data_IF_631663613167
#
_entry.id   IF_631663613167
#
_cell.length_a   1.000
_cell.length_b   1.000
_cell.length_c   1.000
_cell.angle_alpha   90.00
_cell.angle_beta   90.00
_cell.angle_gamma   90.00
#
_symmetry.space_group_name_H-M   'P 1'
#
loop_
_entity.id
_entity.type
_entity.pdbx_description
1 polymer ?
#
# COMPACT_ATOMS: atom_id res chain seq x y z
N UNK A 1 -22.12 4.89 -15.35
CA UNK A 1 -20.75 5.00 -14.35
C UNK A 1 -19.48 5.12 -15.50
N UNK A 2 -19.19 3.81 -15.52
CA UNK A 2 -17.92 3.54 -16.70
C UNK A 2 -17.81 5.06 -17.56
N UNK A 3 -18.52 5.70 -18.18
CA UNK A 3 -18.32 6.50 -19.70
C UNK A 3 -17.85 7.97 -18.59
N UNK A 4 -18.18 8.32 -17.61
CA UNK A 4 -17.30 9.06 -16.59
C UNK A 4 -16.39 8.83 -16.47
N UNK A 5 -15.94 7.39 -15.58
CA UNK A 5 -14.87 6.98 -15.11
C UNK A 5 -13.44 7.71 -16.13
N UNK A 6 -14.03 6.64 -17.45
CA UNK A 6 -12.16 7.38 -18.33
C UNK A 6 -12.36 8.87 -18.73
N UNK A 7 -13.13 10.18 -18.05
CA UNK A 7 -13.36 11.49 -18.31
C UNK A 7 -12.56 11.68 -17.14
N UNK A 8 -12.44 11.40 -16.08
CA UNK A 8 -12.58 12.08 -14.91
C UNK A 8 -11.01 10.95 -13.93
N UNK A 9 -11.15 10.07 -14.26
CA UNK A 9 -9.72 9.26 -13.87
C UNK A 9 -8.85 10.01 -14.65
N UNK A 10 -7.57 9.36 -13.83
CA UNK A 10 -5.73 10.35 -14.86
C UNK A 10 -5.63 9.10 -15.68
N UNK A 11 -5.38 9.22 -17.33
CA UNK A 11 -4.93 8.59 -17.62
C UNK A 11 -3.77 8.33 -17.65
N UNK A 12 -3.07 8.66 -16.72
CA UNK A 12 -1.02 8.60 -16.36
C UNK A 12 -1.15 9.49 -14.81
N UNK A 13 0.15 8.62 -14.38
CA UNK A 13 -0.13 8.65 -13.08
C UNK A 13 0.34 10.26 -12.80
N UNK A 14 -0.61 10.50 -11.78
CA UNK A 14 0.00 12.15 -11.14
C UNK A 14 1.23 12.14 -10.84
N UNK A 15 1.50 13.26 -10.21
CA UNK A 15 3.17 13.65 -9.55
C UNK A 15 3.02 12.89 -8.00
N UNK A 16 2.26 12.91 -7.25
CA UNK A 16 1.92 12.02 -6.24
C UNK A 16 2.09 10.29 -6.67
N UNK A 17 1.89 9.70 -7.98
CA UNK A 17 1.49 8.64 -7.96
C UNK A 17 3.13 8.28 -8.15
N UNK A 18 3.99 9.11 -9.29
CA UNK A 18 4.61 8.97 -9.33
C UNK A 18 6.20 8.72 -8.20
N UNK A 19 5.76 9.60 -6.86
CA UNK A 19 6.60 9.95 -6.05
C UNK A 19 6.05 8.44 -5.25
N UNK A 20 5.46 8.30 -4.90
CA UNK A 20 4.81 7.49 -4.16
C UNK A 20 5.56 5.78 -4.77
N UNK A 21 5.69 5.45 -5.89
CA UNK A 21 6.25 4.29 -6.99
C UNK A 21 7.70 4.54 -7.40
N UNK A 22 7.97 5.90 -7.23
CA UNK A 22 9.78 5.89 -6.99
C UNK A 22 10.40 5.57 -5.38
N UNK A 23 9.64 5.90 -4.83
CA UNK A 23 9.90 5.71 -3.15
C UNK A 23 9.87 4.20 -3.00
N UNK A 24 8.64 3.65 -3.49
CA UNK A 24 8.21 2.16 -3.38
C UNK A 24 9.37 1.42 -4.17
N UNK A 25 10.05 1.68 -5.00
CA UNK A 25 11.41 0.88 -5.82
C UNK A 25 12.23 1.47 -4.75
N UNK A 26 12.93 2.20 -4.17
CA UNK A 26 13.79 2.96 -3.83
C UNK A 26 13.53 1.54 -2.41
N UNK A 27 12.57 1.08 -1.34
CA UNK A 27 12.16 0.30 -0.79
C UNK A 27 11.95 -1.10 -0.80
N UNK A 28 12.32 -1.36 -1.88
CA UNK A 28 11.51 -2.73 -2.45
C UNK A 28 12.62 -3.73 -2.03
N UNK A 29 13.88 -4.13 -1.02
CA UNK A 29 14.91 -4.00 -0.78
C UNK A 29 14.07 -4.59 1.17
N UNK A 30 13.76 -3.44 1.93
CA UNK A 30 13.12 -3.49 2.93
C UNK A 30 12.60 -4.89 3.93
N UNK A 31 12.91 -5.85 4.24
CA UNK A 31 12.23 -7.25 4.98
C UNK A 31 10.84 -6.39 5.83
N UNK A 32 10.03 -7.47 6.51
CA UNK A 32 9.13 -7.41 7.55
C UNK A 32 9.93 -6.97 8.81
N UNK A 33 11.07 -7.43 9.18
CA UNK A 33 12.27 -6.60 10.79
C UNK A 33 11.70 -5.40 10.53
N UNK A 34 12.33 -5.37 9.66
CA UNK A 34 13.08 -3.79 9.67
C UNK A 34 11.72 -2.62 9.18
N UNK A 35 10.96 -2.99 8.90
CA UNK A 35 9.46 -2.24 8.96
C UNK A 35 8.65 -2.28 10.03
N UNK A 36 8.31 -3.45 10.51
CA UNK A 36 7.86 -4.35 11.53
C UNK A 36 8.38 -4.05 12.81
N UNK A 37 9.64 -4.13 13.23
CA UNK A 37 10.31 -4.62 14.13
C UNK A 37 10.25 -5.87 14.46
N UNK A 38 9.10 -6.90 14.33
CA UNK A 38 9.04 -8.21 14.23
C UNK A 38 8.71 -9.00 12.81
N UNK A 39 9.10 -10.30 13.06
CA UNK A 39 9.51 -10.89 11.85
C UNK A 39 8.41 -12.42 11.95
N UNK A 40 7.34 -12.42 12.77
CA UNK A 40 6.47 -13.22 13.31
C UNK A 40 5.80 -13.89 12.18
N UNK A 41 5.29 -12.57 11.39
CA UNK A 41 4.12 -12.68 9.91
C UNK A 41 4.59 -13.46 8.44
N UNK A 42 3.80 -14.49 8.04
CA UNK A 42 3.65 -15.48 7.29
C UNK A 42 3.24 -14.56 6.34
N UNK A 43 3.83 -14.09 5.39
CA UNK A 43 3.45 -13.09 3.80
C UNK A 43 3.77 -14.02 2.59
N UNK A 44 4.10 -15.31 2.36
CA UNK A 44 3.80 -15.88 0.84
C UNK A 44 2.76 -16.05 0.30
N UNK A 45 1.74 -16.05 0.92
CA UNK A 45 0.65 -16.22 0.15
C UNK A 45 -0.12 -14.72 0.15
N UNK A 46 0.10 -14.36 1.39
CA UNK A 46 -0.08 -12.36 1.17
C UNK A 46 0.34 -11.75 0.10
N UNK A 47 1.52 -11.68 -0.45
CA UNK A 47 1.97 -10.52 -0.75
C UNK A 47 1.26 -10.90 -2.16
N UNK A 48 1.57 -12.03 -3.00
CA UNK A 48 0.95 -12.32 -3.80
C UNK A 48 -0.62 -12.13 -4.36
N UNK A 49 -1.32 -12.27 -3.38
CA UNK A 49 -2.62 -12.33 -3.40
C UNK A 49 -3.47 -10.68 -3.15
N UNK A 50 -2.72 -9.86 -2.43
CA UNK A 50 -2.25 -8.28 -1.84
C UNK A 50 -2.21 -7.33 -3.44
N UNK A 51 -1.22 -7.83 -3.69
CA UNK A 51 -0.97 -7.40 -5.16
C UNK A 51 -1.70 -7.39 -6.19
N UNK A 52 -2.57 -8.85 -6.66
CA UNK A 52 -3.31 -8.78 -7.23
C UNK A 52 -4.92 -7.93 -6.87
N UNK A 53 -4.99 -7.82 -5.77
CA UNK A 53 -6.13 -7.16 -5.02
C UNK A 53 -5.90 -5.43 -5.55
N UNK A 54 -4.43 -4.91 -5.40
CA UNK A 54 -4.17 -3.52 -6.15
C UNK A 54 -4.04 -3.52 -6.85
N UNK A 55 -3.64 -4.27 -8.22
CA UNK A 55 -3.99 -4.18 -9.78
C UNK A 55 -5.48 -4.19 -9.80
N UNK A 56 -6.49 -5.01 -9.07
CA UNK A 56 -7.71 -4.80 -9.12
C UNK A 56 -8.62 -3.80 -8.60
N UNK A 57 -7.93 -3.21 -7.58
CA UNK A 57 -8.24 -1.69 -7.60
C UNK A 57 -7.78 -0.84 -8.22
N UNK A 58 -6.76 -0.61 -8.94
CA UNK A 58 -6.76 0.00 -10.20
C UNK A 58 -7.12 -0.05 -11.35
N UNK A 59 -7.37 -1.09 -11.62
CA UNK A 59 -8.67 -1.34 -12.37
C UNK A 59 -10.15 -0.97 -12.39
N UNK A 60 -10.61 -1.18 -11.35
CA UNK A 60 -11.61 -1.09 -11.09
C UNK A 60 -12.58 0.20 -11.10
N UNK A 61 -13.56 0.38 -11.97
CA UNK A 61 -14.06 1.91 -12.44
C UNK A 61 -15.14 2.65 -11.66
N UNK A 62 -15.51 1.72 -10.54
CA UNK A 62 -16.36 2.08 -9.93
C UNK A 62 -16.01 2.20 -8.58
N UNK A 63 -16.25 3.40 -7.15
CA UNK A 63 -16.06 3.59 -6.03
C UNK A 63 -16.66 1.89 -5.13
N UNK A 64 -17.30 1.44 -5.57
CA UNK A 64 -17.65 0.26 -4.49
C UNK A 64 -16.79 -0.75 -5.22
N UNK A 65 -16.64 -1.10 -6.31
CA UNK A 65 -15.58 -2.26 -6.90
C UNK A 65 -14.18 -1.85 -6.28
N UNK A 66 -13.66 -0.40 -5.91
CA UNK A 66 -12.29 0.04 -5.51
C UNK A 66 -12.37 -0.13 -3.96
N UNK A 67 -13.38 -0.01 -3.20
CA UNK A 67 -13.93 -0.39 -1.78
C UNK A 67 -13.86 -1.81 -1.45
N UNK A 68 -14.82 -2.58 -2.02
CA UNK A 68 -14.66 -4.06 -2.18
C UNK A 68 -13.21 -4.87 -2.09
N UNK A 69 -11.78 -3.93 -3.07
CA UNK A 69 -10.65 -4.67 -3.15
C UNK A 69 -10.09 -3.82 -1.87
N UNK A 70 -10.38 -2.91 -1.00
CA UNK A 70 -9.63 -2.50 -0.10
C UNK A 70 -10.40 -3.36 0.99
N UNK A 71 -11.54 -3.88 1.08
CA UNK A 71 -12.34 -4.34 2.15
C UNK A 71 -11.44 -5.86 2.19
N UNK A 72 -11.12 -6.37 1.00
CA UNK A 72 -10.50 -7.61 1.09
C UNK A 72 -9.02 -7.51 1.78
N UNK A 73 -8.34 -6.63 1.03
CA UNK A 73 -7.18 -6.53 1.72
C UNK A 73 -6.90 -6.72 3.17
N UNK A 74 -7.96 -5.52 3.67
CA UNK A 74 -7.61 -5.34 4.86
C UNK A 74 -7.96 -6.84 6.02
N UNK A 75 -9.21 -7.28 5.23
CA UNK A 75 -9.45 -8.73 5.78
C UNK A 75 -8.42 -9.37 5.87
N UNK A 76 -7.64 -9.40 4.89
CA UNK A 76 -6.34 -10.58 4.45
C UNK A 76 -5.21 -9.98 6.30
N UNK A 77 -5.15 -8.77 6.01
CA UNK A 77 -4.31 -8.10 6.98
C UNK A 77 -4.73 -8.55 8.39
N UNK A 78 -5.93 -8.83 8.88
CA UNK A 78 -6.92 -9.35 10.29
C UNK A 78 -6.59 -10.35 10.04
N UNK A 79 -6.48 -11.42 9.43
CA UNK A 79 -6.13 -12.87 9.19
C UNK A 79 -5.21 -13.09 9.64
N UNK A 80 -3.88 -12.19 8.84
CA UNK A 80 -2.41 -12.28 9.59
C UNK A 80 -2.31 -12.13 10.43
N UNK A 81 -2.33 -11.44 11.34
CA UNK A 81 -2.34 -10.56 12.94
C UNK A 81 -2.64 -11.65 13.73
N UNK A 82 -4.37 -12.00 13.61
CA UNK A 82 -4.93 -12.77 14.11
C UNK A 82 -4.22 -14.54 14.24
N UNK A 83 -3.76 -15.03 13.43
CA UNK A 83 -3.24 -16.26 13.00
C UNK A 83 -1.64 -15.91 13.84
N UNK A 84 -1.01 -14.64 14.40
CA UNK A 84 0.08 -14.41 15.05
C UNK A 84 -0.26 -14.38 16.65
N UNK A 85 -1.14 -13.65 16.55
CA UNK A 85 -1.94 -13.04 17.62
C UNK A 85 -2.93 -14.55 18.45
N UNK A 86 -1.85 -14.84 19.54
CA UNK A 86 -2.49 -16.01 20.50
C UNK A 86 -3.75 -15.73 21.21
N UNK A 87 -3.91 -14.76 21.32
CA UNK A 87 -5.39 -13.66 22.34
C UNK A 87 -6.08 -13.00 21.64
N UNK A 88 -7.53 -13.03 21.74
CA UNK A 88 -8.53 -12.31 20.80
C UNK A 88 -8.75 -10.99 21.36
N UNK A 89 -7.27 -10.62 21.12
CA UNK A 89 -7.25 -9.05 21.14
C UNK A 89 -7.71 -8.32 20.21
N UNK A 90 -8.47 -6.94 20.46
CA UNK A 90 -8.88 -6.21 19.49
C UNK A 90 -7.80 -5.71 18.16
N UNK A 91 -7.81 -5.82 17.04
CA UNK A 91 -7.03 -5.15 15.85
C UNK A 91 -6.94 -4.21 15.72
N UNK A 92 -6.19 -2.64 16.05
CA UNK A 92 -6.30 -1.37 15.96
C UNK A 92 -5.64 -0.88 14.62
N UNK A 93 -6.11 -0.06 14.41
CA UNK A 93 -5.09 0.57 12.83
C UNK A 93 -3.89 0.19 12.89
N UNK A 94 -3.10 0.95 14.18
CA UNK A 94 -2.16 0.53 14.79
C UNK A 94 -1.12 -0.79 13.99
N UNK A 95 -2.06 -1.71 14.32
CA UNK A 95 -1.47 -2.97 14.44
C UNK A 95 -1.36 -3.32 12.40
N UNK A 96 -2.78 -2.97 11.62
CA UNK A 96 -2.81 -2.89 10.53
C UNK A 96 -2.49 -2.38 9.37
N UNK A 97 -1.63 -0.78 9.82
CA UNK A 97 -1.55 0.12 9.24
C UNK A 97 0.22 -0.32 8.68
N UNK A 98 0.90 -0.80 9.33
CA UNK A 98 2.20 -1.00 9.13
C UNK A 98 2.22 -2.10 8.19
N UNK A 99 1.31 -3.23 8.08
CA UNK A 99 1.28 -4.31 7.23
C UNK A 99 1.28 -3.82 5.96
N UNK A 100 0.13 -2.68 6.04
CA UNK A 100 -0.33 -2.08 4.93
C UNK A 100 0.22 -1.57 4.13
N UNK A 101 1.42 -0.85 4.32
CA UNK A 101 2.36 0.07 4.03
C UNK A 101 3.54 -0.93 3.40
N UNK A 102 3.87 -2.27 4.17
CA UNK A 102 4.94 -3.30 3.41
C UNK A 102 4.34 -3.57 2.52
N UNK A 103 2.54 -4.38 2.71
CA UNK A 103 2.01 -4.42 0.91
C UNK A 103 2.34 -3.66 0.07
N UNK A 104 2.33 -2.17 0.28
CA UNK A 104 2.15 -1.38 -0.89
C UNK A 104 3.37 -1.20 -1.41
N UNK A 105 4.73 -1.11 -0.43
CA UNK A 105 5.87 -1.30 -0.97
C UNK A 105 6.02 -2.34 -1.71
N UNK A 106 5.93 -3.18 -1.19
CA UNK A 106 6.22 -4.69 -2.14
C UNK A 106 5.09 -4.83 -3.55
N UNK A 107 4.32 -4.33 -3.23
CA UNK A 107 3.20 -4.24 -4.94
C UNK A 107 3.52 -3.63 -5.57
N UNK A 108 3.86 -2.27 -5.36
CA UNK A 108 4.23 -0.48 -5.97
C UNK A 108 3.29 -0.47 -7.22
N UNK A 109 1.92 0.10 -6.70
CA UNK A 109 1.31 0.23 -7.13
C UNK A 109 1.25 1.77 -7.93
N UNK A 110 0.58 1.42 -9.21
CA UNK A 110 0.99 2.87 -10.07
C UNK A 110 0.39 4.40 -9.77
N UNK A 111 -0.70 4.07 -9.48
CA UNK A 111 -1.79 5.02 -9.24
C UNK A 111 -2.48 5.28 -7.59
N UNK A 112 -1.32 4.95 -6.89
CA UNK A 112 -2.37 4.98 -5.22
C UNK A 112 -3.05 6.14 -5.07
N UNK A 113 -2.09 7.48 -4.92
CA UNK A 113 -2.86 8.11 -4.96
C UNK A 113 -4.08 8.73 -5.88
N UNK A 114 -4.17 8.63 -6.84
CA UNK A 114 -5.08 8.82 -8.02
C UNK A 114 -6.61 8.06 -7.34
N UNK A 115 -6.43 6.60 -6.48
CA UNK A 115 -7.24 6.04 -6.64
C UNK A 115 -7.65 6.04 -5.36
N UNK A 116 -7.26 7.53 -4.43
CA UNK A 116 -7.52 7.57 -2.86
C UNK A 116 -8.64 9.00 -3.00
N UNK A 117 -8.00 10.08 -4.20
CA UNK A 117 -8.81 11.12 -4.78
C UNK A 117 -10.06 10.48 -5.05
N UNK A 118 -9.75 9.89 -6.06
CA UNK A 118 -11.13 8.93 -6.60
C UNK A 118 -12.20 8.70 -5.77
N UNK A 119 -11.65 7.91 -5.03
CA UNK A 119 -12.30 7.65 -3.85
C UNK A 119 -13.15 8.67 -2.82
N UNK A 120 -12.37 9.14 -2.72
CA UNK A 120 -12.58 10.30 -1.81
C UNK A 120 -13.81 11.79 -2.61
N UNK A 121 -13.48 11.43 -3.78
CA UNK A 121 -14.70 12.34 -4.37
C UNK A 121 -15.88 11.98 -5.00
N UNK A 122 -15.88 10.29 -5.44
CA UNK A 122 -17.04 10.04 -5.78
C UNK A 122 -17.60 9.49 -4.96
N UNK A 123 -17.24 8.71 -3.98
CA UNK A 123 -18.19 7.84 -3.02
C UNK A 123 -19.61 8.33 -2.75
N UNK A 124 -20.17 7.68 -2.50
CA UNK A 124 -21.83 8.37 -2.86
C UNK A 124 -22.08 7.98 -1.19
N UNK A 125 -22.99 8.59 -0.38
CA UNK A 125 -23.61 8.95 1.07
C UNK A 125 -23.79 7.05 1.31
N UNK A 126 -23.65 6.41 0.54
CA UNK A 126 -24.27 4.78 0.78
C UNK A 126 -23.13 4.29 1.46
N UNK A 127 -22.28 4.49 0.87
CA UNK A 127 -20.80 3.91 0.79
C UNK A 127 -19.87 4.49 1.87
N UNK A 128 -20.29 6.08 2.20
CA UNK A 128 -19.08 6.79 2.98
C UNK A 128 -19.93 6.41 4.17
N UNK A 129 -19.68 5.29 4.94
CA UNK A 129 -19.80 4.72 6.35
C UNK A 129 -18.40 5.11 7.20
N UNK A 130 -18.13 4.43 8.74
CA UNK A 130 -17.29 4.69 9.37
C UNK A 130 -16.09 3.60 8.80
N UNK A 131 -16.41 2.40 8.36
CA UNK A 131 -15.22 1.78 8.35
C UNK A 131 -15.17 1.86 6.81
N UNK A 132 -15.69 2.09 5.65
CA UNK A 132 -15.27 2.51 4.37
C UNK A 132 -14.00 4.01 4.20
N UNK A 133 -14.73 5.49 5.09
CA UNK A 133 -13.99 5.91 4.67
C UNK A 133 -12.93 5.83 5.41
N UNK A 134 -12.53 4.91 6.57
CA UNK A 134 -11.28 4.49 7.35
C UNK A 134 -10.30 3.81 6.33
N UNK A 135 -10.81 2.89 5.28
CA UNK A 135 -10.01 2.04 4.59
C UNK A 135 -9.55 3.27 3.74
N UNK A 136 -10.57 4.67 2.84
CA UNK A 136 -9.72 5.69 2.26
C UNK A 136 -8.96 6.25 2.80
N UNK A 137 -8.78 6.69 4.18
CA UNK A 137 -8.12 7.59 4.86
C UNK A 137 -7.12 6.62 4.86
N UNK A 138 -6.80 5.13 4.77
CA UNK A 138 -5.46 4.28 4.79
C UNK A 138 -4.57 4.81 4.05
N UNK A 139 -5.34 4.87 2.97
CA UNK A 139 -4.53 4.62 1.66
C UNK A 139 -3.79 6.17 1.52
N UNK A 140 -4.27 7.04 2.04
CA UNK A 140 -3.77 8.52 2.22
C UNK A 140 -2.83 8.47 3.26
N UNK A 141 -2.44 7.76 4.24
CA UNK A 141 -1.74 7.89 5.45
C UNK A 141 -0.74 6.96 4.65
N UNK A 142 -0.92 5.96 3.95
CA UNK A 142 0.05 4.77 3.70
C UNK A 142 0.87 5.86 2.45
N UNK A 143 0.03 6.66 1.31
CA UNK A 143 0.82 7.52 0.31
C UNK A 143 1.80 8.42 1.13
N UNK A 144 0.88 9.03 2.62
CA UNK A 144 1.80 10.23 3.08
C UNK A 144 3.40 9.31 3.05
N UNK A 145 3.35 8.49 4.78
CA UNK A 145 4.44 7.53 4.94
C UNK A 145 5.40 7.12 3.88
N UNK A 146 5.08 6.68 2.31
CA UNK A 146 5.70 6.56 1.27
C UNK A 146 6.86 7.97 0.98
N UNK A 147 5.51 8.65 0.58
CA UNK A 147 6.63 9.68 0.41
C UNK A 147 7.47 9.94 1.23
N UNK A 148 7.72 10.20 2.40
CA UNK A 148 8.45 11.08 3.40
C UNK A 148 9.03 10.30 4.35
N UNK A 149 9.16 9.29 4.24
CA UNK A 149 10.14 7.78 4.86
C UNK A 149 11.26 8.71 4.54
N UNK A 150 11.98 8.08 5.75
CA UNK A 150 12.93 8.15 6.52
C UNK A 150 13.78 7.22 7.48
N UNK A 151 15.30 6.87 6.86
CA UNK A 151 16.33 5.81 7.51
C UNK A 151 15.21 5.67 9.49
N UNK A 152 14.72 7.06 9.90
CA UNK A 152 14.11 6.92 11.50
C UNK A 152 13.19 5.97 11.45
N UNK A 153 12.20 5.78 10.13
CA UNK A 153 11.31 5.17 9.99
C UNK A 153 11.05 3.50 10.19
N UNK A 154 12.52 2.83 10.25
CA UNK A 154 13.11 1.53 10.31
C UNK A 154 13.90 1.06 11.58
N UNK A 155 13.69 -0.05 11.96
CA UNK A 155 13.85 -0.67 13.34
C UNK A 155 15.50 -1.10 12.44
N UNK A 156 16.59 -0.95 13.49
CA UNK A 156 17.61 -1.83 13.21
C UNK A 156 18.80 -1.71 12.12
N UNK A 157 18.37 -0.54 11.59
CA UNK A 157 18.82 0.30 10.42
C UNK A 157 19.72 1.62 10.34
N UNK A 158 20.97 1.67 9.97
CA UNK A 158 21.55 2.97 10.09
C UNK A 158 21.79 3.74 8.65
N UNK A 159 21.90 5.50 8.95
CA UNK A 159 21.52 6.10 7.54
C UNK A 159 22.21 5.67 6.60
N UNK A 160 23.56 5.33 6.66
CA UNK A 160 24.36 4.65 5.68
C UNK A 160 24.16 3.60 5.41
N UNK A 161 23.58 2.52 5.73
CA UNK A 161 22.84 1.45 5.37
C UNK A 161 21.64 1.14 4.78
N UNK A 162 20.73 2.44 5.04
CA UNK A 162 19.63 2.62 4.50
C UNK A 162 19.94 3.35 2.97
N UNK A 163 20.81 4.27 2.84
CA UNK A 163 20.98 4.66 1.56
C UNK A 163 21.54 3.99 0.67
N UNK A 164 22.42 3.23 1.13
CA UNK A 164 23.38 2.15 0.48
C UNK A 164 22.28 1.21 -0.48
N UNK A 165 21.46 0.59 0.33
CA UNK A 165 20.02 -0.24 0.14
C UNK A 165 19.45 0.53 -0.49
N UNK A 166 19.22 1.81 -0.59
CA UNK A 166 17.94 2.25 -0.90
C UNK A 166 18.73 2.88 -2.51
N UNK A 167 20.26 2.94 -2.86
CA UNK A 167 20.61 2.95 -4.01
C UNK A 167 20.71 1.76 -5.06
N UNK A 168 20.81 0.45 -4.05
CA UNK A 168 21.04 -0.79 -4.75
C UNK A 168 19.89 -1.14 -5.32
N UNK A 169 18.61 -0.92 -4.58
CA UNK A 169 17.02 -1.66 -5.14
C UNK A 169 16.58 -0.92 -6.16
N UNK A 170 17.37 0.58 -6.67
CA UNK A 170 17.21 1.53 -7.64
C UNK A 170 18.11 0.81 -9.00
N UNK A 171 19.55 1.18 -8.85
CA UNK A 171 20.31 0.12 -9.88
C UNK A 171 19.89 -1.10 -10.51
N UNK A 172 19.12 -2.00 -9.22
CA UNK A 172 18.72 -3.37 -9.85
C UNK A 172 17.49 -2.96 -10.75
N UNK A 173 16.65 -2.03 -9.99
CA UNK A 173 15.33 -2.08 -10.90
C UNK A 173 15.61 -1.55 -11.70
N UNK A 174 16.15 -0.08 -12.72
CA UNK A 174 17.14 -0.35 -13.54
C UNK A 174 17.36 -1.34 -14.96
N UNK A 175 18.60 -2.31 -13.82
CA UNK A 175 18.88 -3.38 -14.88
C UNK A 175 17.82 -4.27 -15.35
N UNK A 176 16.79 -4.26 -14.33
CA UNK A 176 15.58 -5.12 -14.82
C UNK A 176 15.29 -4.76 -16.48
N UNK A 177 15.05 -3.86 -16.69
CA UNK A 177 14.37 -2.78 -18.07
C UNK A 177 15.40 -3.11 -19.48
N UNK A 178 17.00 -3.36 -19.06
CA UNK A 178 17.81 -3.73 -19.92
C UNK A 178 17.99 -4.96 -20.45
N UNK A 179 17.55 -6.46 -19.63
CA UNK A 179 17.34 -7.58 -19.85
C UNK A 179 15.90 -7.54 -21.09
#
# INVERSE_FOLDING_TARGET
>A
MTKIYDKIFPKEPEFEDIKILHNSVRLSWIEPNVLLGKNNYNFDNFLPETKDLLVKLENGKSPLQKINCLNEIFKKITNIIQFNNQNDEFIGVDDSLPIFQYAVIKAQPIRLFSNYKYLNMYMNKELRNGPNDQLVTQIYVVGEFIKNVTYENFYGISKEQFNRNCTEAINNDMLSYIK
#
